data_IF_131957535488
#
_entry.id   IF_131957535488
#
_cell.length_a   1.000
_cell.length_b   1.000
_cell.length_c   1.000
_cell.angle_alpha   90.00
_cell.angle_beta   90.00
_cell.angle_gamma   90.00
#
_symmetry.space_group_name_H-M   'P 1'
#
loop_
_entity.id
_entity.type
_entity.pdbx_description
1 polymer ?
#
# COMPACT_ATOMS: atom_id res chain seq x y z
N UNK A 1 -2.47 -9.52 13.42
CA UNK A 1 -2.17 -11.05 12.66
C UNK A 1 -2.01 -11.32 11.13
N UNK A 2 -1.34 -10.73 11.06
CA UNK A 2 -1.31 -10.71 9.46
C UNK A 2 -1.93 -11.20 8.05
N UNK A 3 -3.35 -10.46 8.62
CA UNK A 3 -4.36 -10.67 7.84
C UNK A 3 -5.50 -9.13 7.31
N UNK A 4 -5.29 -9.43 6.30
CA UNK A 4 -6.71 -8.06 5.80
C UNK A 4 -8.06 -8.49 6.15
N UNK A 5 -8.84 -7.98 6.78
CA UNK A 5 -10.30 -8.45 7.52
C UNK A 5 -11.37 -7.42 6.37
N UNK A 6 -12.20 -7.77 5.55
CA UNK A 6 -13.50 -6.63 5.35
C UNK A 6 -14.78 -7.28 6.27
N UNK A 7 -14.85 -6.42 6.49
CA UNK A 7 -16.13 -6.27 7.22
C UNK A 7 -17.28 -5.36 6.71
N UNK A 8 -18.67 -5.74 7.04
CA UNK A 8 -19.90 -5.17 6.16
C UNK A 8 -20.08 -3.96 8.05
N UNK A 9 -20.16 -2.85 7.64
CA UNK A 9 -20.22 -1.47 8.49
C UNK A 9 -21.82 -1.71 9.28
N UNK A 10 -22.82 -1.79 8.42
CA UNK A 10 -24.54 -2.39 8.82
C UNK A 10 -24.85 -3.18 9.92
N UNK A 11 -23.82 -4.00 9.58
CA UNK A 11 -24.87 -5.56 10.55
C UNK A 11 -23.12 -6.18 11.53
N UNK A 12 -22.22 -5.45 11.00
CA UNK A 12 -21.02 -5.95 11.92
C UNK A 12 -20.17 -6.90 11.60
N UNK A 13 -20.52 -7.95 10.42
CA UNK A 13 -19.89 -9.46 10.15
C UNK A 13 -18.94 -8.89 9.54
N UNK A 14 -17.99 -10.18 9.85
CA UNK A 14 -17.11 -9.96 8.92
C UNK A 14 -17.09 -11.08 7.65
N UNK A 15 -17.02 -10.17 6.02
CA UNK A 15 -17.41 -10.59 5.22
C UNK A 15 -15.92 -11.56 4.43
N UNK A 16 -14.70 -11.31 4.56
CA UNK A 16 -13.82 -12.03 4.39
C UNK A 16 -12.70 -11.92 4.89
N UNK A 17 -11.63 -12.46 4.82
CA UNK A 17 -10.64 -12.58 5.56
C UNK A 17 -9.61 -13.15 4.48
N UNK A 18 -8.85 -12.20 4.44
CA UNK A 18 -7.28 -12.00 3.43
C UNK A 18 -5.79 -13.15 4.20
N UNK A 19 -5.53 -13.99 4.59
CA UNK A 19 -4.26 -13.94 5.28
C UNK A 19 -2.98 -13.74 4.23
N UNK A 20 -2.33 -12.73 4.04
CA UNK A 20 -1.02 -11.52 3.57
C UNK A 20 -0.04 -12.62 3.93
N UNK A 21 0.12 -13.49 3.35
CA UNK A 21 1.59 -14.56 4.00
C UNK A 21 2.66 -13.64 3.99
N UNK A 22 3.32 -13.04 4.86
CA UNK A 22 4.53 -13.03 5.40
C UNK A 22 4.88 -11.34 5.66
N UNK A 23 4.27 -10.73 6.44
CA UNK A 23 4.24 -9.28 7.28
C UNK A 23 3.09 -8.87 8.15
N UNK A 24 3.27 -8.16 8.61
CA UNK A 24 2.44 -6.59 9.20
C UNK A 24 2.04 -5.81 8.62
N UNK A 25 0.48 -5.64 8.77
CA UNK A 25 0.10 -4.56 7.52
C UNK A 25 -0.12 -3.64 8.78
N UNK A 26 1.08 -2.53 8.00
CA UNK A 26 1.10 -1.05 8.70
C UNK A 26 0.27 0.30 8.21
N UNK A 27 -0.42 -0.07 6.88
CA UNK A 27 -1.18 0.62 6.35
C UNK A 27 -1.58 0.41 4.85
N UNK A 28 -2.81 0.65 4.30
CA UNK A 28 -3.10 0.51 3.14
C UNK A 28 -3.98 1.43 2.21
N UNK A 29 -4.12 1.12 1.09
CA UNK A 29 -4.80 1.95 0.29
C UNK A 29 -5.71 1.26 -0.61
N UNK A 30 -7.32 1.41 -1.02
CA UNK A 30 -8.47 0.02 -1.48
C UNK A 30 -8.50 0.76 -3.05
N UNK A 31 -8.76 -0.15 -3.93
CA UNK A 31 -9.35 0.08 -5.51
C UNK A 31 -10.74 -0.29 -5.01
N UNK A 32 -11.79 0.10 -4.61
CA UNK A 32 -12.87 -0.20 -4.83
C UNK A 32 -13.59 -1.01 -6.49
N UNK A 33 -13.06 -0.08 -7.04
CA UNK A 33 -13.42 -0.09 -8.72
C UNK A 33 -13.04 -1.33 -9.32
N UNK A 34 -11.52 -1.74 -9.25
CA UNK A 34 -11.26 -2.63 -9.54
C UNK A 34 -10.84 -3.89 -8.23
N UNK A 35 -11.38 -3.79 -7.38
CA UNK A 35 -11.19 -4.70 -5.96
C UNK A 35 -9.94 -5.47 -5.84
N UNK A 36 -9.43 -4.25 -5.58
CA UNK A 36 -7.72 -4.39 -5.63
C UNK A 36 -7.45 -3.96 -4.15
N UNK A 37 -5.88 -4.05 -3.28
CA UNK A 37 -5.78 -3.10 -2.18
C UNK A 37 -4.11 -3.41 -2.13
N UNK A 38 -3.34 -2.29 -1.87
CA UNK A 38 -2.19 -2.38 -1.94
C UNK A 38 -2.23 -1.90 -0.04
N UNK A 39 -0.93 -2.83 -0.26
CA UNK A 39 -0.82 -3.05 1.72
C UNK A 39 1.05 -2.61 1.45
N UNK A 40 1.07 -1.92 2.64
CA UNK A 40 2.73 -1.42 3.44
C UNK A 40 2.62 -2.39 4.42
N UNK A 41 4.15 -2.85 4.32
CA UNK A 41 4.84 -4.12 5.75
C UNK A 41 5.60 -3.80 6.21
N UNK A 42 6.05 -4.40 7.43
CA UNK A 42 7.27 -4.32 8.35
C UNK A 42 8.54 -4.84 7.89
N UNK A 43 8.20 -5.13 6.55
CA UNK A 43 9.51 -6.00 5.46
C UNK A 43 9.97 -4.65 4.83
N UNK A 44 9.41 -3.39 4.77
CA UNK A 44 9.78 -2.25 4.06
C UNK A 44 9.20 -2.68 2.44
N UNK A 45 8.61 -3.58 2.12
CA UNK A 45 8.01 -4.02 1.07
C UNK A 45 6.35 -3.53 1.00
N UNK A 46 5.81 -3.52 -0.21
CA UNK A 46 4.25 -3.10 -0.92
C UNK A 46 4.03 -4.23 -1.66
N UNK A 47 2.73 -4.78 -1.31
CA UNK A 47 1.72 -5.93 -1.81
C UNK A 47 0.76 -5.55 -2.49
N UNK A 48 0.26 -5.68 -4.08
CA UNK A 48 -0.75 -5.22 -4.78
C UNK A 48 -1.70 -6.68 -4.36
N UNK A 49 -2.55 -6.89 -4.01
CA UNK A 49 -3.83 -7.85 -3.70
C UNK A 49 -4.94 -7.66 -4.81
N UNK A 50 -5.29 -8.90 -5.36
CA UNK A 50 -6.60 -9.05 -5.83
C UNK A 50 -7.51 -9.68 -4.51
N UNK A 51 -8.63 -8.25 -4.28
CA UNK A 51 -9.44 -8.46 -3.05
C UNK A 51 -10.31 -9.64 -3.12
N UNK A 52 -11.10 -10.19 -4.68
CA UNK A 52 -11.82 -11.27 -5.38
C UNK A 52 -11.32 -12.83 -5.08
N UNK A 53 -10.17 -12.32 -6.13
CA UNK A 53 -9.13 -13.99 -5.97
C UNK A 53 -8.48 -13.90 -4.22
N UNK A 54 -8.23 -13.21 -3.65
CA UNK A 54 -7.31 -13.12 -3.08
C UNK A 54 -5.97 -13.68 -3.25
N UNK A 55 -5.86 -12.97 -4.24
CA UNK A 55 -3.81 -13.41 -4.83
C UNK A 55 -3.00 -12.24 -4.61
N UNK A 56 -1.86 -12.66 -4.84
CA UNK A 56 -1.00 -11.36 -5.11
C UNK A 56 -0.34 -11.41 -5.71
N UNK A 57 -1.18 -10.06 -6.31
CA UNK A 57 -0.90 -9.63 -7.91
C UNK A 57 0.67 -9.02 -7.91
N UNK A 58 1.07 -8.42 -7.11
CA UNK A 58 2.76 -7.61 -7.30
C UNK A 58 3.78 -7.24 -5.99
N UNK A 59 5.00 -7.60 -5.74
CA UNK A 59 5.21 -7.29 -4.50
C UNK A 59 6.51 -6.47 -4.65
N UNK A 60 6.71 -4.96 -4.41
CA UNK A 60 7.24 -4.32 -4.56
C UNK A 60 8.26 -4.03 -3.58
N UNK A 61 9.09 -3.87 -3.36
CA UNK A 61 10.56 -4.06 -2.70
C UNK A 61 11.57 -3.14 -3.21
N UNK A 62 11.52 -2.16 -1.44
CA UNK A 62 13.32 -1.48 -1.80
C UNK A 62 13.16 -0.69 -0.27
N UNK A 63 12.25 -0.02 -0.57
CA UNK A 63 12.33 0.82 1.22
C UNK A 63 13.74 -0.38 2.39
N UNK A 64 14.23 0.55 3.12
CA UNK A 64 15.44 -0.09 3.82
C UNK A 64 14.64 -0.22 5.17
N UNK A 65 13.17 0.44 5.70
CA UNK A 65 12.01 -0.24 7.11
C UNK A 65 10.72 -0.46 6.95
N UNK A 66 10.37 -0.41 7.26
CA UNK A 66 8.80 -0.35 7.66
C UNK A 66 8.21 0.52 6.77
N UNK A 67 7.05 0.23 5.69
CA UNK A 67 6.32 1.45 5.41
C UNK A 67 5.06 1.59 6.37
N UNK A 68 5.14 2.81 6.62
CA UNK A 68 4.07 3.48 7.75
C UNK A 68 2.67 4.15 6.86
N UNK A 69 3.28 4.73 5.91
CA UNK A 69 2.02 5.03 5.08
C UNK A 69 1.85 5.10 3.64
N UNK A 70 1.08 5.31 3.09
CA UNK A 70 0.73 4.99 1.73
C UNK A 70 -0.38 5.90 1.12
N UNK A 71 -0.28 6.36 -0.11
CA UNK A 71 -1.44 6.91 -0.68
C UNK A 71 -1.53 6.56 -2.31
N UNK A 72 -2.31 6.37 -2.86
CA UNK A 72 -2.28 5.61 -4.04
C UNK A 72 -3.38 6.50 -5.03
N UNK A 73 -2.62 6.64 -6.68
CA UNK A 73 -3.61 7.00 -7.41
C UNK A 73 -4.08 6.16 -8.35
N UNK A 74 -4.97 5.30 -8.44
CA UNK A 74 -5.60 4.30 -9.04
C UNK A 74 -5.85 4.18 -10.61
N UNK A 75 -6.27 5.94 -10.70
CA UNK A 75 -6.20 6.10 -12.34
C UNK A 75 -5.13 6.71 -13.23
N UNK A 76 -4.11 6.86 -12.33
CA UNK A 76 -2.53 6.78 -13.56
C UNK A 76 -1.82 5.08 -12.88
N UNK A 77 -1.98 4.60 -12.21
CA UNK A 77 -1.68 3.51 -11.61
C UNK A 77 -0.25 3.37 -10.97
N UNK A 78 -0.35 4.75 -9.81
CA UNK A 78 0.72 5.25 -9.13
C UNK A 78 0.53 5.21 -7.67
N UNK A 79 1.16 4.98 -7.10
CA UNK A 79 1.68 4.99 -5.47
C UNK A 79 2.44 5.37 -4.54
N UNK A 80 2.59 6.61 -3.49
CA UNK A 80 3.58 7.22 -2.71
C UNK A 80 3.11 6.28 -1.61
N UNK A 81 4.58 5.84 -1.08
CA UNK A 81 4.72 5.45 0.24
C UNK A 81 5.61 6.34 1.10
N UNK A 82 6.00 6.08 2.23
CA UNK A 82 6.26 6.44 3.32
C UNK A 82 7.38 5.33 3.85
N UNK A 83 8.23 5.27 4.39
CA UNK A 83 9.00 4.20 5.20
C UNK A 83 9.75 5.21 6.49
N UNK A 84 9.63 4.08 8.14
CA UNK A 84 10.56 4.55 9.11
C UNK A 84 12.08 4.49 8.57
N UNK A 85 12.34 3.94 7.22
CA UNK A 85 13.68 4.36 6.88
C UNK A 85 14.29 6.13 6.91
N UNK A 86 13.13 6.75 6.68
CA UNK A 86 13.13 8.22 6.22
C UNK A 86 13.06 8.78 4.87
N UNK A 87 12.38 7.61 4.13
CA UNK A 87 12.70 8.09 2.40
C UNK A 87 10.87 7.87 1.95
N UNK A 88 10.36 8.41 1.36
CA UNK A 88 9.44 7.88 0.42
C UNK A 88 9.91 7.35 -0.93
N UNK A 89 8.87 6.75 -1.30
CA UNK A 89 8.74 6.73 -2.85
C UNK A 89 7.87 6.69 -3.86
N UNK A 90 7.64 7.05 -4.95
CA UNK A 90 6.67 6.73 -5.97
C UNK A 90 6.64 5.91 -6.68
N UNK A 91 5.96 4.88 -6.69
CA UNK A 91 5.76 3.63 -7.76
C UNK A 91 4.96 3.97 -9.28
N UNK A 92 5.39 2.98 -9.73
CA UNK A 92 4.50 2.29 -11.17
C UNK A 92 3.79 1.26 -10.65
N UNK A 93 2.60 1.06 -10.53
CA UNK A 93 1.59 -0.24 -9.82
C UNK A 93 1.83 -1.35 -10.84
N UNK A 94 1.80 -0.88 -12.42
CA UNK A 94 1.69 -1.65 -13.59
C UNK A 94 3.19 -2.95 -13.32
N UNK A 95 4.11 -2.22 -13.27
CA UNK A 95 5.70 -2.49 -13.18
C UNK A 95 6.24 -3.23 -12.35
N UNK A 96 5.92 -2.52 -10.80
CA UNK A 96 6.25 -2.24 -9.88
C UNK A 96 7.86 -2.11 -9.71
N UNK A 97 7.85 -0.97 -10.42
CA UNK A 97 9.43 -0.20 -10.38
C UNK A 97 9.10 1.41 -9.51
N UNK A 98 10.04 1.67 -8.78
CA UNK A 98 10.28 2.83 -8.43
C UNK A 98 10.80 4.03 -9.39
N UNK A 99 9.24 4.56 -9.48
CA UNK A 99 9.76 6.12 -10.61
C UNK A 99 10.42 7.13 -9.86
N UNK A 100 10.36 7.26 -8.45
CA UNK A 100 11.40 8.11 -7.58
C UNK A 100 10.98 7.87 -6.36
N UNK A 101 12.51 8.48 -5.63
CA UNK A 101 13.02 8.46 -4.22
C UNK A 101 13.11 9.76 -3.69
N UNK A 102 12.67 10.14 -2.72
CA UNK A 102 12.49 11.47 -2.21
C UNK A 102 13.01 11.35 -0.62
N UNK A 103 14.55 11.84 -0.42
CA UNK A 103 15.36 11.92 0.41
C UNK A 103 15.00 12.88 1.37
N UNK A 104 15.33 13.47 2.73
CA UNK A 104 15.99 14.32 3.53
C UNK A 104 15.02 14.02 4.83
N UNK A 105 14.14 13.49 5.51
CA UNK A 105 13.64 13.13 6.51
C UNK A 105 14.78 12.22 7.28
N UNK A 106 15.11 13.19 8.12
CA UNK A 106 15.92 12.26 9.42
C UNK A 106 15.82 11.18 10.07
N UNK A 107 14.46 11.01 9.98
CA UNK A 107 13.73 10.09 11.21
C UNK A 107 12.85 9.80 10.32
N UNK A 108 11.68 9.03 10.89
CA UNK A 108 11.29 7.71 9.88
C UNK A 108 9.65 8.74 9.74
N UNK A 109 9.15 8.81 8.01
CA UNK A 109 7.99 8.96 7.64
C UNK A 109 6.73 8.30 8.98
N UNK A 110 5.96 9.23 9.08
CA UNK A 110 4.57 8.38 9.75
C UNK A 110 3.52 8.24 9.28
N UNK A 111 3.53 9.76 8.27
CA UNK A 111 1.92 10.43 7.77
C UNK A 111 2.03 10.47 6.31
N UNK A 112 1.55 10.37 5.79
CA UNK A 112 1.77 11.21 3.85
C UNK A 112 0.05 11.29 3.94
N UNK A 113 0.39 12.37 2.84
CA UNK A 113 -0.64 12.97 2.52
C UNK A 113 -0.73 13.32 1.17
N UNK A 114 -1.37 13.01 -0.20
CA UNK A 114 -1.14 13.30 -1.56
C UNK A 114 -2.42 14.07 -2.40
N UNK A 115 -2.03 15.20 -3.28
CA UNK A 115 -3.51 15.76 -3.95
C UNK A 115 -2.70 14.95 -5.29
N UNK A 116 -3.62 13.72 -5.52
CA UNK A 116 -3.33 13.35 -7.54
C UNK A 116 -4.33 14.35 -8.23
N UNK A 117 -3.75 15.52 -8.45
CA UNK A 117 -4.66 15.73 -9.50
C UNK A 117 -5.00 15.52 -10.26
N UNK A 118 -6.54 15.13 -11.16
CA UNK A 118 -6.58 14.35 -11.80
C UNK A 118 -6.81 14.91 -13.63
N UNK A 119 -6.77 16.15 -13.32
CA UNK A 119 -6.71 17.51 -13.75
C UNK A 119 -5.57 17.62 -14.82
N UNK A 120 -5.09 17.57 -15.89
CA UNK A 120 -3.98 17.95 -16.50
C UNK A 120 -4.64 17.65 -18.03
#
# INVERSE_FOLDING_TARGET
DRTLRLWDLASGDQLRVLRLHGCAVLCLAVDWAARRVLCGSGDGGLRLWDLEQGESLRVFRGHRGDVSCLSADWHAGRALSGSRGGTLRLWDLESGRILREFGGHRGGVKFLSANWDSDG
#
